data_IF_818030730160
#
_entry.id   IF_818030730160
#
_cell.length_a   1.000
_cell.length_b   1.000
_cell.length_c   1.000
_cell.angle_alpha   90.00
_cell.angle_beta   90.00
_cell.angle_gamma   90.00
#
_symmetry.space_group_name_H-M   'P 1'
#
loop_
_entity.id
_entity.type
_entity.pdbx_description
1 polymer ?
#
# COMPACT_ATOMS: atom_id res chain seq x y z
N UNK A 1 46.07 61.87 -5.51
CA UNK A 1 46.52 61.13 -7.02
C UNK A 1 46.26 59.74 -6.51
N UNK A 2 45.89 58.47 -7.33
CA UNK A 2 45.68 57.41 -7.31
C UNK A 2 46.31 56.40 -7.22
N UNK A 3 45.90 55.14 -7.16
CA UNK A 3 45.16 54.75 -7.73
C UNK A 3 44.71 53.34 -6.89
N UNK A 4 42.89 53.49 -6.53
CA UNK A 4 41.88 51.85 -6.61
C UNK A 4 42.81 50.56 -6.74
N UNK A 5 42.23 49.47 -6.04
CA UNK A 5 42.33 48.43 -6.32
C UNK A 5 41.38 47.32 -5.63
N UNK A 6 40.98 46.11 -5.83
CA UNK A 6 39.87 45.69 -6.60
C UNK A 6 38.55 45.16 -5.24
N UNK A 7 37.00 45.23 -5.25
CA UNK A 7 36.84 44.30 -5.13
C UNK A 7 36.78 43.05 -6.26
N UNK A 8 37.01 41.65 -5.35
CA UNK A 8 36.52 40.33 -5.93
C UNK A 8 36.72 38.94 -5.41
N UNK A 9 35.83 39.20 -4.52
CA UNK A 9 35.84 37.52 -4.40
C UNK A 9 34.77 37.04 -4.09
N UNK A 10 34.80 36.29 -4.83
CA UNK A 10 33.77 35.62 -5.73
C UNK A 10 32.62 34.42 -4.45
N UNK A 11 31.35 34.42 -4.46
CA UNK A 11 30.96 33.61 -3.65
C UNK A 11 30.23 32.71 -5.33
N UNK A 12 31.11 31.65 -4.93
CA UNK A 12 30.81 30.45 -5.76
C UNK A 12 29.87 29.01 -4.76
N UNK A 13 28.58 29.45 -5.07
CA UNK A 13 27.58 28.59 -5.11
C UNK A 13 27.67 27.22 -5.61
N UNK A 14 28.21 26.32 -5.17
CA UNK A 14 27.95 25.40 -6.16
C UNK A 14 26.43 24.46 -6.05
N UNK A 15 25.92 25.13 -7.03
CA UNK A 15 24.33 24.13 -7.18
C UNK A 15 24.55 22.88 -7.78
N UNK A 16 24.75 22.30 -6.24
CA UNK A 16 24.30 20.18 -7.03
C UNK A 16 23.48 20.30 -6.83
N UNK A 17 22.08 20.08 -7.37
CA UNK A 17 21.13 19.21 -7.61
C UNK A 17 21.90 17.78 -7.44
N UNK A 18 21.35 17.11 -6.56
CA UNK A 18 21.78 15.45 -6.59
C UNK A 18 20.30 15.01 -5.78
N UNK A 19 19.51 15.29 -6.51
CA UNK A 19 18.07 14.35 -6.03
C UNK A 19 18.28 13.25 -6.88
N UNK A 20 19.18 11.81 -6.08
CA UNK A 20 19.31 10.47 -6.38
C UNK A 20 17.63 10.19 -6.27
N UNK A 21 17.22 9.77 -7.16
CA UNK A 21 15.57 9.38 -7.05
C UNK A 21 15.89 7.93 -6.88
N UNK A 22 15.99 7.85 -5.22
CA UNK A 22 15.90 6.65 -4.77
C UNK A 22 14.95 5.16 -5.58
N UNK A 23 15.50 4.69 -6.42
CA UNK A 23 14.90 3.69 -6.88
C UNK A 23 14.39 2.37 -6.36
N UNK A 24 13.14 2.37 -5.44
CA UNK A 24 13.09 1.57 -4.33
C UNK A 24 12.65 0.27 -4.72
N UNK A 25 13.44 -0.20 -5.47
CA UNK A 25 13.14 -1.27 -6.13
C UNK A 25 13.67 -2.63 -5.37
N UNK A 26 14.34 -2.27 -4.57
CA UNK A 26 15.46 -3.42 -3.49
C UNK A 26 15.00 -4.24 -2.56
N UNK A 27 13.49 -4.12 -2.00
CA UNK A 27 12.91 -4.31 -0.68
C UNK A 27 11.83 -5.94 -1.25
N UNK A 28 12.44 -6.33 -1.87
CA UNK A 28 11.41 -8.10 -2.45
C UNK A 28 11.89 -8.87 -1.28
N UNK A 29 12.94 -9.11 -0.55
CA UNK A 29 13.60 -10.13 0.50
C UNK A 29 13.27 -10.54 1.84
N UNK A 30 12.41 -10.09 2.67
CA UNK A 30 11.98 -9.99 3.61
C UNK A 30 10.82 -10.48 4.67
N UNK A 31 10.00 -11.47 3.69
CA UNK A 31 9.22 -12.15 4.26
C UNK A 31 8.89 -13.23 3.08
N UNK A 32 10.19 -14.19 3.06
CA UNK A 32 9.40 -15.65 2.09
C UNK A 32 10.71 -16.84 2.72
N UNK A 33 11.15 -16.50 3.91
CA UNK A 33 11.85 -17.50 4.04
C UNK A 33 11.33 -18.56 5.04
N UNK A 34 10.18 -19.21 4.44
CA UNK A 34 9.97 -20.65 4.91
C UNK A 34 9.48 -22.14 3.69
N UNK A 35 10.23 -22.84 3.85
CA UNK A 35 10.23 -23.75 2.47
C UNK A 35 9.78 -23.49 1.07
N UNK A 36 11.22 -24.33 0.62
CA UNK A 36 11.73 -24.84 -1.00
C UNK A 36 9.67 -25.16 -1.22
N UNK A 37 9.43 -24.65 -1.81
CA UNK A 37 8.16 -24.96 -2.09
C UNK A 37 7.30 -23.39 -2.89
N UNK A 38 7.65 -22.54 -1.88
CA UNK A 38 7.51 -20.97 -2.02
C UNK A 38 7.20 -20.12 -3.33
N UNK A 39 8.11 -20.75 -4.39
CA UNK A 39 8.43 -19.76 -5.44
C UNK A 39 7.37 -20.39 -6.38
N UNK A 40 6.54 -21.48 -6.37
CA UNK A 40 5.08 -21.83 -7.06
C UNK A 40 4.40 -21.31 -6.50
N UNK A 41 3.87 -21.15 -5.22
CA UNK A 41 2.97 -20.77 -4.15
C UNK A 41 2.97 -19.27 -4.59
N UNK A 42 4.29 -18.55 -4.74
CA UNK A 42 3.99 -17.08 -5.08
C UNK A 42 3.57 -16.78 -6.68
N UNK A 43 4.09 -17.09 -7.20
CA UNK A 43 3.18 -17.29 -8.80
C UNK A 43 1.90 -17.55 -8.75
N UNK A 44 1.30 -18.52 -8.43
CA UNK A 44 0.16 -18.73 -8.44
C UNK A 44 -1.12 -17.91 -7.59
N UNK A 45 -0.42 -17.45 -6.49
CA UNK A 45 -0.65 -16.20 -5.93
C UNK A 45 -0.85 -15.22 -6.59
N UNK A 46 0.58 -14.80 -7.14
CA UNK A 46 0.69 -13.57 -8.75
C UNK A 46 -1.05 -13.34 -9.53
N UNK A 47 -1.32 -14.85 -10.19
CA UNK A 47 -1.59 -15.14 -11.21
C UNK A 47 -2.98 -15.45 -10.85
N UNK A 48 -3.73 -15.58 -9.67
CA UNK A 48 -4.61 -15.38 -9.10
C UNK A 48 -5.38 -14.73 -8.82
N UNK A 49 -4.13 -13.35 -8.46
CA UNK A 49 -4.52 -11.96 -8.25
C UNK A 49 -5.12 -11.58 -9.38
N UNK A 50 -3.89 -11.15 -10.65
CA UNK A 50 -3.84 -11.15 -11.91
C UNK A 50 -5.69 -11.31 -12.35
N UNK A 51 -5.68 -12.23 -12.20
CA UNK A 51 -7.08 -12.35 -12.41
C UNK A 51 -8.31 -12.16 -11.97
N UNK A 52 -8.00 -11.65 -10.54
CA UNK A 52 -8.78 -10.62 -9.73
C UNK A 52 -9.04 -9.41 -10.48
N UNK A 53 -8.21 -8.82 -10.69
CA UNK A 53 -7.91 -7.63 -11.12
C UNK A 53 -8.44 -7.54 -12.70
N UNK A 54 -8.11 -8.35 -13.56
CA UNK A 54 -9.03 -8.70 -14.45
C UNK A 54 -10.25 -9.06 -14.90
N UNK A 55 -11.13 -9.18 -13.60
CA UNK A 55 -11.96 -9.42 -13.55
C UNK A 55 -12.73 -7.83 -13.11
N UNK A 56 -12.50 -7.14 -12.26
CA UNK A 56 -12.64 -5.94 -11.24
C UNK A 56 -13.74 -5.11 -12.16
N UNK A 57 -13.99 -4.76 -13.59
CA UNK A 57 -14.81 -4.11 -14.35
C UNK A 57 -16.48 -4.47 -14.15
N UNK A 58 -15.81 -5.94 -13.68
CA UNK A 58 -17.73 -6.76 -14.17
C UNK A 58 -18.13 -6.86 -12.89
N UNK A 59 -17.22 -6.86 -11.34
CA UNK A 59 -17.33 -6.99 -10.18
C UNK A 59 -18.05 -5.91 -10.10
N UNK A 60 -19.32 -6.52 -8.77
CA UNK A 60 -20.35 -5.29 -7.93
C UNK A 60 -19.34 -4.13 -6.98
N UNK A 61 -19.25 -3.31 -6.86
CA UNK A 61 -18.51 -2.41 -6.22
C UNK A 61 -19.43 -1.68 -5.28
N UNK A 62 -18.81 -2.11 -4.08
CA UNK A 62 -19.49 -0.95 -2.87
C UNK A 62 -18.34 0.01 -2.76
N UNK A 63 -18.84 1.18 -1.94
CA UNK A 63 -17.60 2.14 -1.57
C UNK A 63 -17.82 3.16 -0.59
N UNK A 64 -17.46 3.69 0.68
CA UNK A 64 -17.79 4.58 1.39
C UNK A 64 -16.35 5.40 1.81
N UNK A 65 -16.62 6.28 1.95
CA UNK A 65 -15.87 7.04 3.05
C UNK A 65 -16.06 7.25 4.57
N UNK A 66 -15.25 6.48 5.30
CA UNK A 66 -15.75 6.30 6.57
C UNK A 66 -14.07 7.49 7.15
N UNK A 67 -15.04 8.66 8.08
CA UNK A 67 -14.36 9.27 8.96
C UNK A 67 -13.74 9.00 10.56
N UNK A 68 -14.91 8.32 10.24
CA UNK A 68 -14.78 7.12 12.16
C UNK A 68 -13.47 6.00 12.18
N UNK A 69 -12.35 5.94 11.14
CA UNK A 69 -11.60 5.16 11.02
C UNK A 69 -10.06 5.79 11.34
N UNK A 70 -10.45 7.08 10.67
CA UNK A 70 -9.04 7.82 10.66
C UNK A 70 -9.92 8.96 10.79
N UNK A 71 -8.67 10.17 11.58
CA UNK A 71 -9.14 11.81 12.10
C UNK A 71 -9.21 12.22 10.68
N UNK A 72 -8.53 12.11 9.29
CA UNK A 72 -8.37 12.67 8.06
C UNK A 72 -9.12 11.62 6.88
N UNK A 73 -9.71 10.57 7.39
CA UNK A 73 -10.99 9.88 6.47
C UNK A 73 -9.75 8.44 5.93
N UNK A 74 -10.33 7.43 5.68
CA UNK A 74 -10.73 6.15 4.96
C UNK A 74 -11.53 5.52 4.06
N UNK A 75 -11.14 5.86 3.13
CA UNK A 75 -12.01 5.46 1.50
C UNK A 75 -11.76 3.82 1.72
N UNK A 76 -12.90 3.23 1.79
CA UNK A 76 -12.92 1.56 1.42
C UNK A 76 -13.82 1.51 0.57
N UNK A 77 -13.26 0.60 0.28
CA UNK A 77 -14.13 -0.50 -1.17
C UNK A 77 -13.99 -1.64 -1.66
N UNK A 78 -14.95 -2.33 -1.65
CA UNK A 78 -15.17 -3.65 -1.45
C UNK A 78 -15.68 -4.17 -2.67
N UNK A 79 -14.84 -5.22 -3.75
CA UNK A 79 -15.77 -6.01 -4.82
C UNK A 79 -16.30 -7.11 -4.88
N UNK A 80 -16.83 -7.55 -5.58
CA UNK A 80 -18.24 -8.74 -5.11
C UNK A 80 -18.29 -9.34 -6.27
N UNK A 81 -18.26 -10.61 -6.26
CA UNK A 81 -18.82 -11.77 -7.24
C UNK A 81 -20.04 -12.20 -6.90
N UNK A 82 -21.28 -11.45 -6.86
CA UNK A 82 -22.53 -11.86 -6.32
C UNK A 82 -22.07 -11.53 -4.83
N UNK A 83 -21.91 -12.33 -4.15
CA UNK A 83 -22.12 -12.05 -2.51
C UNK A 83 -20.35 -12.83 -2.12
N UNK A 84 -19.69 -13.39 -2.82
CA UNK A 84 -18.38 -13.31 -3.00
C UNK A 84 -17.34 -12.17 -3.09
N UNK A 85 -16.76 -11.49 -1.75
CA UNK A 85 -16.16 -10.68 -1.44
C UNK A 85 -14.62 -11.22 -2.08
N UNK A 86 -13.96 -10.73 -3.11
CA UNK A 86 -13.28 -11.05 -4.66
C UNK A 86 -11.75 -10.07 -4.12
N UNK A 87 -12.17 -8.63 -3.72
CA UNK A 87 -11.62 -7.41 -3.54
C UNK A 87 -11.60 -6.66 -2.23
N UNK A 88 -10.97 -6.48 -1.46
CA UNK A 88 -10.94 -5.33 -0.28
C UNK A 88 -10.29 -4.52 -0.28
N UNK A 89 -10.20 -3.03 -0.76
CA UNK A 89 -9.22 -1.52 -0.78
C UNK A 89 -9.48 -1.06 0.61
N UNK A 90 -8.42 -0.46 0.93
CA UNK A 90 -8.72 0.38 2.40
C UNK A 90 -7.56 1.85 1.80
N UNK A 91 -7.77 2.82 2.09
CA UNK A 91 -6.74 4.19 2.09
C UNK A 91 -7.01 4.83 2.89
N UNK A 92 -5.56 4.89 4.17
CA UNK A 92 -6.08 5.58 4.91
C UNK A 92 -5.19 6.71 4.70
N UNK A 93 -5.47 8.08 5.19
CA UNK A 93 -4.82 9.21 5.09
C UNK A 93 -4.24 9.47 6.40
N UNK A 94 -3.33 10.31 6.24
CA UNK A 94 -2.56 10.79 7.08
C UNK A 94 -1.60 12.51 7.54
N UNK A 95 -1.34 12.82 7.92
CA UNK A 95 -0.86 14.48 7.48
C UNK A 95 0.44 14.13 7.15
N UNK A 96 1.26 13.24 7.21
CA UNK A 96 2.45 12.98 7.17
C UNK A 96 2.40 11.78 6.02
N UNK A 97 1.55 11.36 5.42
CA UNK A 97 1.28 9.91 4.62
C UNK A 97 -0.08 9.73 3.62
N UNK A 98 0.05 8.07 3.67
CA UNK A 98 -0.74 7.48 3.52
C UNK A 98 -0.65 5.76 3.36
N UNK A 99 -1.81 5.37 3.49
CA UNK A 99 -1.13 3.69 3.74
C UNK A 99 -2.39 2.92 2.78
N UNK A 100 -1.86 2.20 2.39
CA UNK A 100 -3.21 1.68 1.26
C UNK A 100 -2.87 -0.11 1.69
N UNK A 101 -4.22 -0.12 1.61
CA UNK A 101 -4.12 -1.69 2.09
C UNK A 101 -5.09 -2.67 1.31
N UNK A 102 -4.91 -3.58 0.44
CA UNK A 102 -5.83 -4.40 -0.69
C UNK A 102 -5.51 -5.99 -0.29
N UNK A 103 -6.57 -6.60 0.39
CA UNK A 103 -7.13 -7.84 0.24
C UNK A 103 -7.31 -8.53 -1.02
N UNK A 104 -7.32 -9.74 -1.27
CA UNK A 104 -7.40 -10.38 -2.45
C UNK A 104 -8.22 -11.83 -1.95
N UNK A 105 -9.36 -12.00 -1.96
CA UNK A 105 -10.04 -13.07 -1.72
C UNK A 105 -10.06 -14.16 -2.61
N UNK A 106 -9.80 -15.81 -2.74
CA UNK A 106 -9.88 -16.69 -3.38
C UNK A 106 -10.14 -17.67 -2.32
N UNK A 107 -11.02 -18.76 -3.34
CA UNK A 107 -11.10 -19.98 -1.40
C UNK A 107 -10.04 -20.47 -1.18
N UNK A 108 -9.49 -20.64 -1.82
CA UNK A 108 -7.78 -21.26 -1.19
C UNK A 108 -6.77 -20.04 -0.93
N UNK A 109 -6.96 -19.15 -1.33
CA UNK A 109 -6.07 -18.08 -1.17
C UNK A 109 -6.28 -16.45 -0.48
N UNK A 110 -5.58 -15.92 0.61
CA UNK A 110 -5.70 -14.97 0.72
C UNK A 110 -3.86 -14.01 0.52
N UNK A 111 -3.91 -13.30 -0.32
CA UNK A 111 -3.21 -12.13 -0.36
C UNK A 111 -3.78 -11.15 0.09
N UNK A 112 -2.28 -10.38 0.80
CA UNK A 112 -2.41 -8.67 1.53
C UNK A 112 -1.64 -7.91 0.54
N UNK A 113 -1.73 -6.85 -0.01
CA UNK A 113 -0.88 -5.98 -0.69
C UNK A 113 -0.84 -4.62 0.59
N UNK A 114 0.15 -4.45 1.25
CA UNK A 114 0.13 -3.29 2.02
C UNK A 114 0.90 -2.28 1.49
N UNK A 115 0.95 -1.16 1.27
CA UNK A 115 1.92 0.25 0.90
C UNK A 115 1.95 1.36 1.72
N UNK A 116 2.80 1.57 2.33
CA UNK A 116 2.75 3.13 3.39
C UNK A 116 3.99 4.21 2.30
N UNK A 117 3.29 5.19 2.31
CA UNK A 117 3.84 6.16 1.43
C UNK A 117 4.08 7.17 2.77
N UNK A 118 5.30 8.18 2.50
CA UNK A 118 5.71 9.28 4.12
C UNK A 118 5.45 10.53 2.64
N UNK A 119 5.44 11.39 3.20
CA UNK A 119 5.26 12.71 2.40
C UNK A 119 6.43 13.33 2.62
N UNK A 120 6.78 14.70 1.72
CA UNK A 120 8.08 15.24 1.57
C UNK A 120 7.71 15.79 2.59
N UNK A 121 6.55 17.05 2.95
CA UNK A 121 6.23 17.50 3.93
C UNK A 121 4.61 16.98 4.19
N UNK A 122 4.21 17.81 5.29
CA UNK A 122 2.66 17.27 6.26
C UNK A 122 1.19 17.82 5.09
N UNK A 123 0.56 17.47 4.74
CA UNK A 123 -0.35 17.33 3.69
C UNK A 123 0.01 18.15 2.47
N UNK A 124 0.94 17.54 1.80
CA UNK A 124 1.27 18.01 0.51
C UNK A 124 0.45 16.90 -0.39
N UNK A 125 0.65 15.50 -0.28
CA UNK A 125 0.12 14.46 -1.23
C UNK A 125 1.64 14.05 -2.04
N UNK A 126 2.53 14.63 -1.80
CA UNK A 126 4.00 14.41 -2.70
C UNK A 126 4.63 13.09 -1.84
N UNK A 127 4.98 12.32 -2.57
CA UNK A 127 5.55 11.64 -1.78
C UNK A 127 6.94 11.03 -1.77
N UNK A 128 7.45 10.85 -1.05
CA UNK A 128 9.06 10.89 -0.64
C UNK A 128 9.69 9.44 -0.70
N UNK A 129 8.83 8.95 0.22
CA UNK A 129 9.38 7.52 0.80
C UNK A 129 8.10 6.55 0.55
N UNK A 130 8.11 5.17 0.11
CA UNK A 130 7.11 4.26 -0.32
C UNK A 130 7.78 2.63 -0.17
N UNK A 131 7.18 2.26 1.00
CA UNK A 131 7.47 1.03 1.72
C UNK A 131 6.20 0.02 0.72
N UNK A 132 6.84 -1.12 0.31
CA UNK A 132 5.24 -1.98 0.20
C UNK A 132 5.39 -3.74 0.46
N UNK A 133 4.80 -3.86 0.77
CA UNK A 133 4.59 -5.35 1.70
C UNK A 133 3.71 -6.48 1.10
N UNK A 134 4.22 -7.59 1.26
CA UNK A 134 2.55 -8.77 0.83
C UNK A 134 3.36 -9.43 1.68
N UNK A 135 1.54 -10.28 1.88
CA UNK A 135 1.51 -11.67 2.66
C UNK A 135 0.57 -12.51 1.54
N UNK A 136 0.96 -13.35 1.81
CA UNK A 136 0.74 -14.72 1.40
C UNK A 136 0.08 -16.05 2.05
N UNK A 137 -1.15 -15.88 2.13
CA UNK A 137 -2.02 -17.20 2.73
C UNK A 137 -2.22 -17.92 2.47
N UNK A 138 -2.11 -19.50 2.10
CA UNK A 138 -2.58 -20.36 1.29
C UNK A 138 -3.72 -21.18 2.51
N UNK A 139 -5.07 -21.83 1.59
CA UNK A 139 -5.60 -22.84 2.52
C UNK A 139 -4.58 -24.11 3.22
N UNK A 140 -5.04 -24.40 4.38
CA UNK A 140 -4.39 -25.56 4.82
C UNK A 140 -3.02 -25.53 6.07
N UNK A 141 -2.55 -24.23 5.76
CA UNK A 141 -1.51 -23.90 6.78
C UNK A 141 -2.28 -23.64 8.07
N UNK A 142 -1.60 -23.83 9.27
CA UNK A 142 -2.08 -23.30 10.04
C UNK A 142 -2.23 -21.90 10.31
N UNK A 143 -2.86 -21.17 10.81
CA UNK A 143 -3.34 -19.98 11.14
C UNK A 143 -2.41 -19.21 11.84
N UNK A 144 -1.04 -18.22 11.11
CA UNK A 144 -0.62 -17.29 12.28
C UNK A 144 -0.87 -16.73 12.95
N UNK A 145 0.05 -15.72 13.87
CA UNK A 145 -1.15 -14.49 14.89
C UNK A 145 -1.25 -13.13 13.74
N UNK A 146 -0.47 -13.33 12.67
CA UNK A 146 -0.42 -12.17 11.59
C UNK A 146 -1.36 -12.39 10.43
N UNK A 147 -1.63 -13.59 10.49
CA UNK A 147 -3.05 -13.91 9.26
C UNK A 147 -4.22 -13.82 10.18
N UNK A 148 -4.32 -13.82 11.51
CA UNK A 148 -5.52 -13.73 12.16
C UNK A 148 -6.11 -11.97 12.35
N UNK A 149 -4.61 -11.50 12.74
CA UNK A 149 -4.68 -9.83 12.91
C UNK A 149 -4.97 -9.17 11.79
N UNK A 150 -4.61 -9.77 10.28
CA UNK A 150 -4.58 -9.04 8.76
C UNK A 150 -6.77 -9.57 9.08
N UNK A 151 -7.00 -11.09 8.76
CA UNK A 151 -8.65 -10.70 9.08
C UNK A 151 -9.16 -10.29 10.16
N UNK A 152 -8.95 -10.45 10.93
CA UNK A 152 -9.53 -9.01 12.30
C UNK A 152 -9.70 -7.55 11.76
N UNK A 153 -8.62 -7.10 11.03
CA UNK A 153 -8.87 -5.72 10.03
C UNK A 153 -9.78 -5.51 9.20
N UNK A 154 -9.75 -6.81 7.89
CA UNK A 154 -10.58 -6.79 6.92
C UNK A 154 -12.04 -6.91 7.33
N UNK A 155 -12.24 -7.74 8.36
CA UNK A 155 -13.60 -7.76 8.97
C UNK A 155 -14.77 -6.24 9.74
N UNK A 156 -12.86 -5.59 10.33
CA UNK A 156 -13.58 -4.55 10.80
C UNK A 156 -13.74 -3.57 9.72
N UNK A 157 -13.28 -3.35 8.52
CA UNK A 157 -13.27 -2.59 7.38
C UNK A 157 -14.58 -2.93 6.70
N UNK A 158 -14.83 -3.97 6.84
CA UNK A 158 -16.37 -4.89 6.24
C UNK A 158 -17.62 -4.30 7.24
N UNK A 159 -17.39 -4.19 8.72
CA UNK A 159 -18.26 -3.52 9.36
C UNK A 159 -18.44 -2.21 9.16
N UNK A 160 -17.42 -1.71 8.85
CA UNK A 160 -17.57 -0.30 9.03
C UNK A 160 -18.17 0.44 7.69
N UNK A 161 -17.52 -0.19 6.70
CA UNK A 161 -18.39 -0.06 5.11
C UNK A 161 -19.82 -0.24 5.02
N UNK A 162 -20.19 -1.47 6.03
CA UNK A 162 -21.30 -1.83 6.39
C UNK A 162 -22.34 -0.73 6.97
N UNK A 163 -22.11 -0.11 7.89
CA UNK A 163 -22.27 0.93 8.57
C UNK A 163 -22.64 2.27 8.46
N UNK A 164 -21.83 2.66 7.28
CA UNK A 164 -21.53 4.09 6.65
C UNK A 164 -22.75 3.76 5.58
N UNK A 165 -23.26 3.15 5.11
CA UNK A 165 -24.38 2.71 4.04
C UNK A 165 -25.79 3.01 4.72
N UNK A 166 -25.49 3.05 5.84
CA UNK A 166 -27.20 2.94 6.53
C UNK A 166 -27.64 4.54 6.76
#
# INVERSE_FOLDING_TARGET
MAPDAPFSDGFHMPSCTSSTRSDSTSWQARTLASIRGAGDSARDAQHRVAQIEAELPTLRRDSANVLEMSTEGTTIIADYRGRELRRLQATFLGESGRAEETYYFDPSLIQVNRRESVYDAPLSGQIEQSTARRYVFLEGKEPTPLRDSLMANARALLAALAQARQ
#
